data_IF_414426410685
#
_entry.id   IF_414426410685
#
_cell.length_a   1.000
_cell.length_b   1.000
_cell.length_c   1.000
_cell.angle_alpha   90.00
_cell.angle_beta   90.00
_cell.angle_gamma   90.00
#
_symmetry.space_group_name_H-M   'P 1'
#
loop_
_entity.id
_entity.type
_entity.pdbx_description
1 polymer ?
#
# COMPACT_ATOMS: atom_id res chain seq x y z
N UNK A 1 -9.95 4.63 8.42
CA UNK A 1 -8.59 4.57 7.35
C UNK A 1 -7.86 3.44 7.80
N UNK A 2 -7.23 2.70 6.98
CA UNK A 2 -6.42 1.66 7.54
C UNK A 2 -4.92 1.18 6.66
N UNK A 3 -4.74 2.61 5.39
CA UNK A 3 -3.43 2.65 4.93
C UNK A 3 -2.27 3.03 5.91
N UNK A 4 -1.24 2.22 5.60
CA UNK A 4 0.07 2.42 6.40
C UNK A 4 -0.19 2.29 8.76
N UNK A 5 -1.20 1.46 8.55
CA UNK A 5 -1.50 1.01 9.72
C UNK A 5 -1.34 -0.06 10.18
N UNK A 6 -1.30 -1.08 11.08
CA UNK A 6 -1.16 -2.01 11.08
C UNK A 6 -2.10 -3.68 11.08
N UNK A 7 -1.29 -4.52 10.51
CA UNK A 7 -2.62 -6.06 10.86
C UNK A 7 -1.83 -6.77 11.30
N UNK A 8 -2.62 -7.87 11.74
CA UNK A 8 -1.75 -9.04 12.63
C UNK A 8 -2.65 -9.26 13.69
N UNK A 9 -1.84 -10.03 14.63
CA UNK A 9 -2.87 -10.83 15.53
C UNK A 9 -1.92 -10.67 17.03
N UNK A 10 -2.69 -11.14 18.31
CA UNK A 10 -1.59 -10.77 19.75
C UNK A 10 -2.61 -11.82 20.16
N UNK A 11 -1.48 -12.68 21.39
CA UNK A 11 -2.27 -13.09 22.36
C UNK A 11 -1.22 -13.05 23.52
N UNK A 12 -1.17 -13.96 24.62
CA UNK A 12 -0.31 -13.74 26.25
C UNK A 12 0.83 -14.33 25.87
N UNK A 13 1.12 -15.16 24.55
CA UNK A 13 2.25 -15.95 24.28
C UNK A 13 2.82 -15.65 23.04
N UNK A 14 2.41 -14.88 22.05
CA UNK A 14 2.73 -14.49 21.07
C UNK A 14 2.02 -13.39 20.22
N UNK A 15 2.92 -12.51 19.60
CA UNK A 15 2.30 -11.21 18.62
C UNK A 15 2.82 -10.84 17.76
N UNK A 16 2.08 -10.86 15.94
CA UNK A 16 2.60 -10.57 14.77
C UNK A 16 2.29 -9.67 13.96
N UNK A 17 2.94 -8.16 13.59
CA UNK A 17 2.12 -6.75 12.89
C UNK A 17 2.69 -7.12 11.95
N UNK A 18 2.24 -7.09 10.42
CA UNK A 18 3.04 -6.20 9.43
C UNK A 18 2.44 -4.98 9.23
N UNK A 19 3.14 -4.00 8.82
CA UNK A 19 2.52 -2.35 8.12
C UNK A 19 1.69 -2.96 7.28
N UNK A 20 0.08 -2.30 7.15
CA UNK A 20 -0.66 -2.27 6.05
C UNK A 20 -0.09 -1.54 5.05
N UNK A 21 0.99 -1.52 3.87
CA UNK A 21 1.38 -1.14 2.99
C UNK A 21 0.91 -2.33 2.28
N UNK A 22 1.38 -1.75 0.57
CA UNK A 22 0.59 -2.83 -0.50
C UNK A 22 -0.74 -3.13 -0.55
N UNK A 23 -1.96 -2.31 -0.26
CA UNK A 23 -3.21 -2.57 0.42
C UNK A 23 -3.77 -1.45 -0.53
N UNK A 24 -4.85 -2.35 -0.47
CA UNK A 24 -6.53 -1.94 -1.08
C UNK A 24 -7.73 -1.84 -0.42
N UNK A 25 -8.96 -0.96 -0.02
CA UNK A 25 -10.13 -0.64 0.57
C UNK A 25 -10.86 -1.11 -0.56
N UNK A 26 -11.49 -1.86 -0.44
CA UNK A 26 -13.02 -2.45 -1.33
C UNK A 26 -14.19 -1.72 -0.68
N UNK A 27 -14.84 -0.93 -1.49
CA UNK A 27 -16.47 -0.25 -1.02
C UNK A 27 -17.37 -0.58 -2.33
N UNK A 28 -17.85 -1.59 -1.78
CA UNK A 28 -19.42 -1.97 -2.78
C UNK A 28 -18.29 -2.17 -4.34
N UNK A 29 -18.04 -1.46 -5.24
CA UNK A 29 -18.01 -2.00 -6.65
C UNK A 29 -16.46 -1.44 -6.64
N UNK A 30 -15.97 -0.18 -5.61
CA UNK A 30 -15.08 0.66 -5.88
C UNK A 30 -14.12 0.06 -5.03
N UNK A 31 -12.48 -0.26 -5.58
CA UNK A 31 -11.39 -0.54 -5.30
C UNK A 31 -10.42 0.85 -5.43
N UNK A 32 -10.08 1.19 -3.68
CA UNK A 32 -9.06 2.00 -3.85
C UNK A 32 -7.78 1.62 -2.94
N UNK A 33 -6.18 1.40 -4.29
CA UNK A 33 -5.20 0.91 -3.93
C UNK A 33 -4.60 1.98 -3.53
N UNK A 34 -3.49 1.64 -2.39
CA UNK A 34 -2.98 3.01 -2.15
C UNK A 34 -1.38 2.82 -2.17
N UNK A 35 -0.44 3.42 -2.31
CA UNK A 35 1.06 3.56 -2.38
C UNK A 35 1.33 4.87 -1.99
N UNK A 36 2.81 5.20 -1.05
CA UNK A 36 3.64 5.81 -1.04
C UNK A 36 4.66 5.79 -0.73
N UNK A 37 5.14 6.90 -1.31
CA UNK A 37 7.31 7.60 -1.40
C UNK A 37 7.38 8.28 -0.09
N UNK A 38 8.30 7.99 0.32
CA UNK A 38 9.48 8.50 1.32
C UNK A 38 10.06 9.92 0.90
N UNK A 39 9.28 11.27 0.67
CA UNK A 39 9.84 12.63 0.43
C UNK A 39 11.22 12.74 1.22
N UNK A 40 12.58 12.87 0.89
CA UNK A 40 13.17 13.35 0.90
C UNK A 40 14.25 14.74 0.81
N UNK A 41 15.12 15.29 1.20
CA UNK A 41 15.87 15.82 0.14
C UNK A 41 16.68 15.05 -0.97
N UNK A 42 16.30 16.28 -2.17
CA UNK A 42 16.64 15.51 -3.55
C UNK A 42 15.78 14.52 -4.09
N UNK A 43 14.52 14.41 -3.20
CA UNK A 43 13.68 13.54 -4.23
C UNK A 43 13.56 14.20 -5.41
N UNK A 44 13.10 14.14 -6.35
CA UNK A 44 12.74 14.09 -7.83
C UNK A 44 11.19 13.67 -8.18
N UNK A 45 9.94 14.64 -8.05
CA UNK A 45 8.32 14.22 -8.58
C UNK A 45 8.31 13.83 -9.46
N UNK A 46 8.86 13.25 -10.73
CA UNK A 46 9.00 12.41 -11.74
C UNK A 46 9.34 11.15 -11.19
N UNK A 47 10.04 10.71 -10.12
CA UNK A 47 10.42 9.50 -9.81
C UNK A 47 9.72 9.10 -8.56
N UNK A 48 9.56 9.59 -7.84
CA UNK A 48 8.44 9.12 -6.64
C UNK A 48 7.10 8.81 -7.32
N UNK A 49 6.81 9.66 -8.17
CA UNK A 49 5.82 9.45 -9.50
C UNK A 49 5.38 7.68 -9.84
N UNK A 50 7.10 7.36 -10.63
CA UNK A 50 7.13 6.29 -10.75
C UNK A 50 7.23 5.00 -9.62
N UNK A 51 7.70 5.48 -8.21
CA UNK A 51 8.00 4.71 -7.80
C UNK A 51 6.62 4.21 -7.00
N UNK A 52 5.66 5.11 -6.74
CA UNK A 52 4.42 4.59 -6.34
C UNK A 52 3.11 4.11 -7.23
N UNK A 53 3.50 4.25 -8.50
CA UNK A 53 3.00 3.62 -9.31
C UNK A 53 3.63 2.30 -9.46
N UNK A 54 4.71 1.79 -9.78
CA UNK A 54 5.73 0.26 -9.00
C UNK A 54 4.98 -0.36 -8.32
N UNK A 55 5.04 0.23 -6.79
CA UNK A 55 4.37 0.13 -5.76
C UNK A 55 2.72 -0.46 -5.55
N UNK A 56 2.09 0.65 -6.39
CA UNK A 56 0.28 0.24 -6.85
C UNK A 56 0.30 -1.60 -7.96
N UNK A 57 1.31 -1.55 -8.56
CA UNK A 57 0.72 -2.09 -9.53
C UNK A 57 1.05 -3.87 -9.21
N UNK A 58 1.63 -3.96 -8.37
CA UNK A 58 1.49 -5.72 -7.57
C UNK A 58 -0.01 -5.44 -6.95
N UNK A 59 -1.11 -4.71 -6.83
CA UNK A 59 -2.27 -5.12 -7.30
C UNK A 59 -3.05 -4.77 -8.06
N UNK A 60 -2.78 -3.32 -9.06
CA UNK A 60 -3.26 -2.93 -10.26
C UNK A 60 -3.78 -3.86 -11.20
N UNK A 61 -2.92 -4.78 -11.14
CA UNK A 61 -2.48 -5.47 -12.48
C UNK A 61 -3.33 -6.64 -12.07
N UNK A 62 -3.56 -7.04 -10.91
CA UNK A 62 -4.78 -8.15 -10.46
C UNK A 62 -6.17 -7.52 -11.34
N UNK A 63 -6.23 -6.26 -11.28
CA UNK A 63 -7.87 -5.81 -11.37
C UNK A 63 -8.10 -5.23 -12.87
N UNK A 64 -7.04 -5.01 -13.29
CA UNK A 64 -7.00 -4.14 -14.50
C UNK A 64 -5.86 -5.29 -15.69
N UNK A 65 -6.71 -5.85 -16.09
CA UNK A 65 -6.23 -6.61 -17.52
C UNK A 65 -6.05 -5.89 -18.39
N UNK A 66 -4.85 -5.43 -18.92
CA UNK A 66 -4.80 -4.83 -20.18
C UNK A 66 -3.49 -6.38 -20.72
#
# INVERSE_FOLDING_TARGET
>A
EWYAGSAGYLSLQQSEFCVSLRSAKISGNIVRLYAGAGIVRGSDPEQEWQEIDNKAAGLRTLLQME
#
